data_IF_566876592189
#
_entry.id   IF_566876592189
#
_cell.length_a   1.000
_cell.length_b   1.000
_cell.length_c   1.000
_cell.angle_alpha   90.00
_cell.angle_beta   90.00
_cell.angle_gamma   90.00
#
_symmetry.space_group_name_H-M   'P 1'
#
loop_
_entity.id
_entity.type
_entity.pdbx_description
1 polymer ?
#
# COMPACT_ATOMS: atom_id res chain seq x y z
N UNK A 1 8.43 14.72 -50.63
CA UNK A 1 6.99 15.12 -50.11
C UNK A 1 7.17 15.77 -48.52
N UNK A 2 6.45 16.87 -48.58
CA UNK A 2 6.19 18.02 -47.71
C UNK A 2 5.57 17.48 -46.93
N UNK A 3 5.92 17.27 -45.16
CA UNK A 3 5.34 17.87 -44.16
C UNK A 3 5.78 17.67 -42.48
N UNK A 4 6.06 17.88 -42.18
CA UNK A 4 6.56 19.85 -41.64
C UNK A 4 6.79 19.74 -39.80
N UNK A 5 7.42 20.65 -39.56
CA UNK A 5 8.17 20.56 -37.75
C UNK A 5 7.04 21.15 -37.17
N UNK A 6 6.58 20.17 -36.32
CA UNK A 6 5.69 21.29 -34.94
C UNK A 6 6.77 21.37 -33.82
N UNK A 7 7.31 22.91 -33.98
CA UNK A 7 7.85 23.14 -32.41
C UNK A 7 6.86 23.06 -32.03
N UNK A 8 7.01 22.19 -30.47
CA UNK A 8 6.59 22.66 -29.23
C UNK A 8 7.58 23.37 -28.15
N UNK A 9 6.29 24.29 -27.83
CA UNK A 9 7.32 25.67 -26.99
C UNK A 9 7.46 24.79 -25.63
N UNK A 10 8.81 24.81 -25.09
CA UNK A 10 9.55 24.14 -24.24
C UNK A 10 9.52 25.56 -23.11
N UNK A 11 8.78 26.23 -23.24
CA UNK A 11 8.85 27.28 -22.04
C UNK A 11 7.61 27.57 -21.13
N UNK A 12 6.55 26.38 -20.95
CA UNK A 12 5.16 26.35 -20.27
C UNK A 12 4.56 25.35 -19.71
N UNK A 13 5.26 24.22 -20.17
CA UNK A 13 4.42 22.53 -20.12
C UNK A 13 4.97 21.46 -19.49
N UNK A 14 6.31 21.63 -18.78
CA UNK A 14 6.37 20.11 -18.11
C UNK A 14 6.02 20.40 -16.51
N UNK A 15 4.24 20.09 -16.53
CA UNK A 15 3.50 20.11 -15.63
C UNK A 15 3.58 18.25 -15.90
N UNK A 16 4.58 17.87 -15.70
CA UNK A 16 4.36 15.97 -14.96
C UNK A 16 3.56 15.56 -16.12
N UNK A 17 3.94 15.02 -16.91
CA UNK A 17 2.62 13.29 -17.77
C UNK A 17 3.72 13.05 -15.92
N UNK A 18 1.97 12.57 -15.33
CA UNK A 18 2.28 11.50 -14.43
C UNK A 18 2.08 10.25 -14.66
N UNK A 19 3.59 10.13 -15.03
CA UNK A 19 3.85 8.54 -14.63
C UNK A 19 2.89 7.73 -13.92
N UNK A 20 2.26 6.70 -14.12
CA UNK A 20 1.41 5.76 -12.78
C UNK A 20 2.66 5.27 -12.53
N UNK A 21 3.13 5.77 -11.46
CA UNK A 21 4.15 5.21 -10.86
C UNK A 21 3.88 3.42 -10.18
N UNK A 22 4.51 2.28 -10.38
CA UNK A 22 4.09 1.23 -9.56
C UNK A 22 4.46 0.88 -8.39
N UNK A 23 3.83 0.32 -7.54
CA UNK A 23 4.40 0.09 -6.50
C UNK A 23 3.93 -1.66 -5.53
N UNK A 24 4.99 -2.30 -5.38
CA UNK A 24 4.49 -3.41 -5.06
C UNK A 24 4.40 -3.42 -3.33
N UNK A 25 3.24 -4.54 -3.16
CA UNK A 25 2.90 -4.76 -1.52
C UNK A 25 3.03 -5.98 -1.51
N UNK A 26 3.42 -6.65 -0.03
CA UNK A 26 3.59 -7.51 0.86
C UNK A 26 2.96 -7.83 2.38
N UNK A 27 2.33 -8.86 2.36
CA UNK A 27 1.37 -8.70 4.07
C UNK A 27 1.60 -9.90 4.21
N UNK A 28 1.92 -9.63 5.75
CA UNK A 28 2.14 -10.92 6.71
C UNK A 28 0.52 -10.84 7.20
N UNK A 29 0.16 -12.58 7.08
CA UNK A 29 -0.84 -12.81 7.57
C UNK A 29 -0.89 -13.34 9.69
N UNK A 30 -1.49 -13.78 10.49
CA UNK A 30 -1.47 -14.26 11.65
C UNK A 30 -3.04 -14.56 11.47
N UNK A 31 -3.17 -16.17 12.14
CA UNK A 31 -4.05 -16.68 12.23
C UNK A 31 -5.15 -16.43 13.73
N UNK A 32 -6.36 -16.03 13.65
CA UNK A 32 -7.51 -15.33 14.35
C UNK A 32 -8.42 -16.68 14.28
N UNK A 33 -9.93 -16.45 15.11
CA UNK A 33 -10.46 -16.76 15.56
C UNK A 33 -10.69 -18.60 16.41
N UNK A 34 -11.60 -19.00 16.96
CA UNK A 34 -11.54 -19.92 17.60
C UNK A 34 -10.46 -21.38 17.17
N UNK A 35 -10.63 -21.81 15.84
CA UNK A 35 -9.72 -22.46 14.93
C UNK A 35 -8.73 -21.98 14.05
N UNK A 36 -8.49 -20.99 14.24
CA UNK A 36 -7.24 -20.14 13.57
C UNK A 36 -7.78 -20.35 12.20
N UNK A 37 -8.54 -19.90 11.38
CA UNK A 37 -9.39 -19.92 10.68
C UNK A 37 -9.14 -18.36 9.54
N UNK A 38 -9.15 -17.60 10.70
CA UNK A 38 -9.32 -16.02 10.33
C UNK A 38 -7.74 -15.84 9.74
N UNK A 39 -7.40 -15.22 8.72
CA UNK A 39 -6.46 -14.26 8.47
C UNK A 39 -6.26 -13.02 8.99
N UNK A 40 -5.52 -12.43 9.71
CA UNK A 40 -5.31 -11.17 10.14
C UNK A 40 -4.35 -10.73 9.92
N UNK A 41 -4.19 -9.73 9.00
CA UNK A 41 -3.50 -9.02 8.85
C UNK A 41 -2.37 -8.23 9.76
N UNK A 42 -0.69 -8.49 10.25
CA UNK A 42 -0.22 -8.01 11.07
C UNK A 42 1.14 -7.28 10.68
N UNK A 43 1.38 -7.07 9.67
CA UNK A 43 3.10 -6.96 8.94
C UNK A 43 2.35 -6.34 7.37
N UNK A 44 2.43 -5.23 7.23
CA UNK A 44 2.80 -4.65 5.63
C UNK A 44 3.95 -4.11 5.13
N UNK A 45 4.47 -4.32 3.97
CA UNK A 45 5.59 -3.77 3.29
C UNK A 45 5.05 -2.70 1.74
N UNK A 46 5.87 -1.78 1.69
CA UNK A 46 5.18 -1.34 0.37
C UNK A 46 6.34 -0.56 -0.61
N UNK A 47 6.94 -0.89 -1.77
CA UNK A 47 8.57 -0.52 -2.14
C UNK A 47 7.76 0.51 -3.62
N UNK A 48 9.04 0.72 -3.70
CA UNK A 48 8.46 1.96 -5.13
C UNK A 48 9.18 1.01 -6.28
N UNK A 49 9.42 1.46 -7.45
CA UNK A 49 9.66 0.62 -8.46
C UNK A 49 11.42 0.47 -8.74
N UNK A 50 12.17 1.36 -8.20
CA UNK A 50 13.22 1.43 -7.59
C UNK A 50 13.40 0.30 -6.37
N UNK A 51 12.64 -0.38 -5.72
CA UNK A 51 12.90 -1.16 -4.58
C UNK A 51 13.09 -0.08 -3.08
N UNK A 52 12.82 0.93 -3.23
CA UNK A 52 12.96 1.97 -2.29
C UNK A 52 11.64 1.99 -1.30
N UNK A 53 12.00 1.60 -0.25
CA UNK A 53 10.92 0.94 1.14
C UNK A 53 10.17 2.71 1.24
N UNK A 54 8.77 2.25 1.01
CA UNK A 54 7.89 3.79 1.25
C UNK A 54 7.04 3.55 2.74
N UNK A 55 6.33 2.29 2.65
CA UNK A 55 5.87 1.78 4.02
C UNK A 55 6.73 0.58 4.91
N UNK A 56 6.77 0.01 5.52
CA UNK A 56 6.80 -0.97 6.72
C UNK A 56 6.59 -0.95 8.05
N UNK A 57 5.93 -1.74 8.34
CA UNK A 57 4.73 -1.29 10.02
C UNK A 57 4.04 -3.11 10.23
N UNK A 58 4.27 -2.84 12.01
CA UNK A 58 3.51 -4.15 11.91
C UNK A 58 1.83 -3.55 12.08
N UNK A 59 0.76 -4.04 11.65
CA UNK A 59 -0.32 -3.74 11.85
C UNK A 59 -1.11 -4.74 12.99
N UNK A 60 -1.64 -3.60 14.00
CA UNK A 60 -2.65 -4.33 15.29
C UNK A 60 -3.96 -5.34 14.38
N UNK A 61 -3.59 -6.51 15.16
CA UNK A 61 -5.11 -7.18 14.20
C UNK A 61 -6.27 -6.76 15.35
N UNK A 62 -7.42 -6.91 14.43
CA UNK A 62 -8.99 -6.50 15.11
C UNK A 62 -8.86 -7.77 16.08
N UNK A 63 -8.68 -8.71 16.44
CA UNK A 63 -9.54 -9.61 17.05
C UNK A 63 -7.63 -10.51 17.99
N UNK A 64 -7.76 -11.33 19.06
CA UNK A 64 -6.83 -12.31 19.62
C UNK A 64 -6.20 -12.73 18.39
N UNK A 65 -4.98 -13.08 18.39
CA UNK A 65 -4.19 -14.01 17.14
C UNK A 65 -4.09 -15.31 18.17
N UNK A 66 -4.84 -15.95 17.38
CA UNK A 66 -4.26 -17.27 17.74
C UNK A 66 -3.44 -18.48 17.30
N UNK A 67 -3.10 -17.91 16.29
CA UNK A 67 -1.33 -18.35 15.68
C UNK A 67 -0.75 -17.35 15.18
N UNK A 68 0.47 -17.15 15.50
CA UNK A 68 1.42 -16.22 14.49
C UNK A 68 1.72 -17.04 13.58
N UNK A 69 1.76 -18.16 13.08
CA UNK A 69 2.17 -19.06 11.88
C UNK A 69 4.12 -18.72 11.95
N UNK A 70 4.89 -18.34 12.46
CA UNK A 70 5.73 -17.77 13.04
C UNK A 70 7.05 -18.09 12.10
N UNK A 71 7.15 -19.63 11.62
CA UNK A 71 8.19 -20.22 11.11
C UNK A 71 8.13 -19.43 9.65
N UNK A 72 6.54 -19.02 8.93
CA UNK A 72 7.01 -18.46 7.95
C UNK A 72 7.04 -16.46 8.01
N UNK A 73 5.80 -16.18 9.17
CA UNK A 73 5.93 -14.62 9.07
C UNK A 73 7.18 -13.88 10.05
N UNK A 74 7.82 -14.97 10.81
CA UNK A 74 8.65 -14.10 11.60
C UNK A 74 7.91 -12.91 13.32
N UNK A 75 6.29 -13.06 12.90
CA UNK A 75 5.87 -12.51 13.81
C UNK A 75 5.44 -12.47 15.19
N UNK A 76 5.99 -11.78 16.26
CA UNK A 76 5.84 -11.58 17.74
C UNK A 76 4.90 -11.38 18.33
N UNK A 77 4.30 -11.52 19.72
CA UNK A 77 3.68 -10.70 20.55
C UNK A 77 4.80 -9.71 20.86
N UNK A 78 5.33 -9.20 20.90
CA UNK A 78 6.43 -8.14 21.05
C UNK A 78 6.48 -7.05 19.84
N UNK A 79 6.22 -7.50 18.76
CA UNK A 79 6.07 -7.15 18.13
C UNK A 79 4.80 -6.16 17.54
N UNK A 80 3.33 -6.88 18.09
CA UNK A 80 1.86 -6.28 18.00
C UNK A 80 2.06 -5.55 18.98
N UNK A 81 2.78 -5.48 19.91
CA UNK A 81 2.42 -4.77 21.26
C UNK A 81 2.24 -3.17 21.13
N UNK A 82 2.67 -2.36 20.21
CA UNK A 82 2.56 -0.98 20.33
C UNK A 82 2.25 -1.22 18.51
N UNK A 83 1.67 -1.93 17.44
CA UNK A 83 1.50 -1.84 16.36
C UNK A 83 0.18 -0.94 16.06
N UNK A 84 0.52 -0.71 14.44
CA UNK A 84 -0.37 0.74 14.52
C UNK A 84 -2.09 -0.32 13.73
N UNK A 85 -3.39 0.60 14.06
CA UNK A 85 -4.20 0.21 14.13
C UNK A 85 -4.54 -0.02 12.35
N UNK A 86 -5.38 -1.28 12.34
CA UNK A 86 -5.74 -1.17 10.76
C UNK A 86 -6.22 -0.46 9.78
N UNK A 87 -7.12 0.13 10.60
CA UNK A 87 -7.63 1.58 9.61
C UNK A 87 -7.15 2.51 9.23
N UNK A 88 -5.58 2.87 10.58
CA UNK A 88 -4.36 4.05 9.76
C UNK A 88 -3.77 3.27 8.98
N UNK A 89 -2.90 2.22 9.28
CA UNK A 89 -2.42 1.59 8.11
C UNK A 89 -2.80 1.83 6.57
N UNK A 90 -4.49 1.30 6.50
CA UNK A 90 -4.82 1.66 5.56
C UNK A 90 -5.37 2.66 5.05
N UNK A 91 -5.71 3.90 5.87
CA UNK A 91 -5.71 5.09 5.20
C UNK A 91 -4.13 5.35 5.02
N UNK A 92 -3.63 5.04 5.09
CA UNK A 92 -1.96 5.50 4.56
C UNK A 92 -1.59 4.86 3.73
N UNK A 93 -1.50 3.46 3.24
CA UNK A 93 -2.11 2.68 1.79
C UNK A 93 -2.63 3.58 0.75
N UNK A 94 -3.62 3.84 1.21
CA UNK A 94 -5.14 4.01 0.40
C UNK A 94 -4.76 5.47 0.11
N UNK A 95 -4.07 6.10 0.54
CA UNK A 95 -3.29 7.40 0.02
C UNK A 95 -2.52 7.80 -1.01
N UNK A 96 -1.25 6.33 -0.89
CA UNK A 96 -0.92 6.04 -1.70
C UNK A 96 -1.22 5.13 -2.87
N UNK A 97 -2.20 4.37 -2.90
CA UNK A 97 -2.57 3.74 -4.16
C UNK A 97 -3.36 5.14 -5.03
N UNK A 98 -4.09 5.92 -3.87
CA UNK A 98 -4.37 7.04 -4.95
C UNK A 98 -3.84 8.27 -5.54
N UNK A 99 -2.59 7.83 -5.56
CA UNK A 99 -1.40 9.09 -5.47
C UNK A 99 -2.16 10.53 -4.97
N UNK A 100 -2.40 10.21 -3.25
CA UNK A 100 -3.08 11.51 -2.60
C UNK A 100 -4.55 11.65 -3.10
N UNK A 101 -5.05 11.59 -4.19
CA UNK A 101 -6.33 12.06 -4.36
C UNK A 101 -7.51 11.57 -3.49
N UNK A 102 -8.59 12.08 -3.31
CA UNK A 102 -9.51 12.03 -2.48
C UNK A 102 -10.11 10.54 -2.97
N UNK A 103 -10.87 9.20 -2.19
CA UNK A 103 -11.74 8.43 -2.04
C UNK A 103 -12.86 8.70 -2.87
N UNK A 104 -13.43 9.99 -2.48
CA UNK A 104 -14.64 10.32 -3.37
C UNK A 104 -14.36 10.82 -4.92
N UNK A 105 -13.51 10.78 -5.90
CA UNK A 105 -13.24 11.06 -6.93
C UNK A 105 -12.75 9.61 -7.46
N UNK A 106 -12.36 8.61 -6.84
CA UNK A 106 -11.82 7.69 -6.97
C UNK A 106 -12.91 6.83 -7.71
N UNK A 107 -13.93 7.30 -6.96
CA UNK A 107 -15.12 6.15 -6.74
C UNK A 107 -16.27 6.47 -8.13
N UNK A 108 -16.46 7.46 -8.22
CA UNK A 108 -17.07 8.58 -9.64
C UNK A 108 -16.57 7.95 -10.55
N UNK A 109 -15.10 7.70 -11.15
CA UNK A 109 -14.60 6.67 -12.44
C UNK A 109 -14.50 5.59 -12.40
N UNK A 110 -15.19 4.77 -11.60
CA UNK A 110 -15.71 3.31 -11.72
C UNK A 110 -16.40 2.82 -12.81
N UNK A 111 -16.41 2.03 -13.79
CA UNK A 111 -17.45 1.07 -14.45
C UNK A 111 -18.91 0.66 -13.93
#
# INVERSE_FOLDING_TARGET
>A
MFYSEDEVDISNGISSIRSREAVAIDCEMVGGGSDCSLDLCARVCLVDEDEKLIVHTFVLPQIPVTDYRYEITGITEVNLRDAMPLNEVRERILQILHNGESISRVRLDGP
#
